data_IF_472115349422
#
_entry.id   IF_472115349422
#
_cell.length_a   1.000
_cell.length_b   1.000
_cell.length_c   1.000
_cell.angle_alpha   90.00
_cell.angle_beta   90.00
_cell.angle_gamma   90.00
#
_symmetry.space_group_name_H-M   'P 1'
#
loop_
_entity.id
_entity.type
_entity.pdbx_description
1 polymer ?
#
# COMPACT_ATOMS: atom_id res chain seq x y z
N UNK A 1 -10.77 -17.27 -3.97
CA UNK A 1 -10.81 -16.44 -3.38
C UNK A 1 -9.96 -14.78 -4.54
N UNK A 2 -10.95 -14.56 -4.39
CA UNK A 2 -10.47 -13.30 -4.82
C UNK A 2 -9.53 -12.47 -3.92
N UNK A 3 -7.75 -11.66 -4.30
CA UNK A 3 -7.30 -10.89 -3.74
C UNK A 3 -8.25 -9.91 -2.96
N UNK A 4 -8.33 -9.77 -1.63
CA UNK A 4 -8.77 -8.15 -1.14
C UNK A 4 -8.23 -7.24 -1.86
N UNK A 5 -8.59 -6.38 -2.44
CA UNK A 5 -7.96 -5.28 -3.52
C UNK A 5 -8.65 -4.06 -3.18
N UNK A 6 -8.30 -2.46 -2.80
CA UNK A 6 -8.98 -1.64 -2.56
C UNK A 6 -8.84 -1.08 -4.12
N UNK A 7 -10.18 -0.37 -4.59
CA UNK A 7 -10.53 0.44 -5.31
C UNK A 7 -10.00 1.86 -5.55
N UNK A 8 -10.29 2.39 -6.49
CA UNK A 8 -9.81 4.11 -6.53
C UNK A 8 -10.82 4.95 -5.30
N UNK A 9 -11.95 4.51 -5.37
CA UNK A 9 -12.58 5.07 -4.90
C UNK A 9 -12.60 5.26 -3.23
N UNK A 10 -12.48 3.80 -2.85
CA UNK A 10 -12.28 3.46 -1.24
C UNK A 10 -10.97 3.92 -1.27
N UNK A 11 -9.65 3.97 -1.92
CA UNK A 11 -8.81 5.14 -1.64
C UNK A 11 -8.90 6.35 -1.84
N UNK A 12 -9.83 7.14 -2.41
CA UNK A 12 -9.91 8.67 -1.97
C UNK A 12 -10.55 8.27 -0.73
N UNK A 13 -11.38 7.83 -0.10
CA UNK A 13 -12.53 7.92 0.52
C UNK A 13 -11.40 7.48 2.03
N UNK A 14 -10.73 6.61 1.91
CA UNK A 14 -9.55 6.68 3.21
C UNK A 14 -8.64 7.73 3.50
N UNK A 15 -8.17 8.09 2.58
CA UNK A 15 -7.28 9.11 1.99
C UNK A 15 -7.34 10.64 2.65
N UNK A 16 -9.20 10.60 2.03
CA UNK A 16 -9.88 11.84 2.98
C UNK A 16 -9.59 11.88 4.49
N UNK A 17 -10.08 10.73 4.75
CA UNK A 17 -10.06 10.59 6.34
C UNK A 17 -8.61 10.74 7.01
N UNK A 18 -7.65 10.54 6.25
CA UNK A 18 -6.36 10.25 6.76
C UNK A 18 -6.10 11.88 6.45
N UNK A 19 -6.80 13.19 6.03
CA UNK A 19 -6.07 14.45 5.32
C UNK A 19 -5.16 14.21 4.77
N UNK A 20 -4.89 13.72 3.60
CA UNK A 20 -4.03 13.00 2.18
C UNK A 20 -4.15 14.59 1.47
N UNK A 21 -2.65 15.17 1.24
CA UNK A 21 -2.99 16.42 0.23
C UNK A 21 -2.69 15.13 -0.82
N UNK A 22 -3.47 15.56 -1.84
CA UNK A 22 -3.07 14.78 -3.32
C UNK A 22 -1.98 16.16 -4.39
N UNK A 23 -1.44 16.96 -3.88
CA UNK A 23 -0.61 17.67 -4.58
C UNK A 23 0.87 16.73 -4.60
N UNK A 24 1.17 16.23 -3.73
CA UNK A 24 2.71 15.53 -3.78
C UNK A 24 3.05 13.65 -4.55
N UNK A 25 1.39 13.63 -4.42
CA UNK A 25 1.29 11.96 -4.83
C UNK A 25 0.07 11.76 -5.27
N UNK A 26 -0.09 11.33 -6.51
CA UNK A 26 -1.52 10.85 -6.92
C UNK A 26 -2.17 9.63 -6.35
N UNK A 27 -3.50 9.90 -6.22
CA UNK A 27 -4.44 8.56 -5.37
C UNK A 27 -3.90 6.97 -5.76
N UNK A 28 -3.17 6.77 -7.40
CA UNK A 28 -2.84 5.66 -7.49
C UNK A 28 -2.12 5.20 -6.61
N UNK A 29 -0.89 5.62 -6.44
CA UNK A 29 0.12 5.43 -5.37
C UNK A 29 -0.08 5.50 -4.27
N UNK A 30 -1.04 6.14 -3.68
CA UNK A 30 -2.00 5.52 -2.53
C UNK A 30 -2.39 3.98 -2.40
N UNK A 31 -2.94 4.13 -3.76
CA UNK A 31 -4.37 2.70 -3.65
C UNK A 31 -3.55 1.82 -4.20
N UNK A 32 -2.22 2.09 -4.77
CA UNK A 32 -0.82 0.45 -4.90
C UNK A 32 -0.52 0.33 -3.69
N UNK A 33 -0.20 1.42 -2.87
CA UNK A 33 0.47 1.26 -1.29
C UNK A 33 -0.39 0.55 -0.67
N UNK A 34 -1.71 0.88 0.02
CA UNK A 34 -3.10 0.31 0.76
C UNK A 34 -3.00 -1.09 -0.12
N UNK A 35 -2.85 -1.57 -1.25
CA UNK A 35 -2.55 -3.11 -1.26
C UNK A 35 -1.76 -3.77 -1.12
N UNK A 36 -0.36 -3.14 -1.35
CA UNK A 36 1.24 -3.82 -0.94
C UNK A 36 0.49 -4.36 0.84
N UNK A 37 0.24 -2.93 1.71
CA UNK A 37 0.43 -3.26 2.94
C UNK A 37 -0.51 -4.36 3.62
N UNK A 38 -1.44 -4.46 2.64
CA UNK A 38 -2.15 -5.98 2.98
C UNK A 38 -1.53 -7.14 3.44
N UNK A 39 -0.05 -6.85 3.21
CA UNK A 39 0.93 -7.89 3.70
C UNK A 39 1.21 -7.68 5.11
N UNK A 40 0.81 -6.46 5.79
CA UNK A 40 0.58 -6.86 6.98
C UNK A 40 -0.25 -6.53 7.78
N UNK A 41 -1.50 -7.43 7.57
CA UNK A 41 -2.97 -7.90 7.25
C UNK A 41 -2.83 -8.89 7.98
N UNK A 42 -4.60 -9.58 7.23
CA UNK A 42 -4.20 -10.89 7.87
C UNK A 42 -3.74 -11.74 6.75
N UNK A 43 -3.53 -11.11 5.74
CA UNK A 43 -2.54 -11.77 4.38
C UNK A 43 -1.34 -12.99 5.25
N UNK A 44 -0.78 -12.16 5.98
CA UNK A 44 0.35 -13.10 7.06
C UNK A 44 0.17 -12.49 8.47
N UNK A 45 -0.51 -13.89 9.27
CA UNK A 45 -0.75 -13.89 10.45
C UNK A 45 0.51 -13.58 11.48
N UNK A 46 1.44 -13.90 10.92
CA UNK A 46 2.88 -13.59 12.02
C UNK A 46 3.03 -12.78 11.44
N UNK A 47 2.89 -11.93 10.54
CA UNK A 47 3.60 -10.20 10.96
C UNK A 47 1.97 -9.49 10.71
N UNK A 48 0.80 -9.48 11.07
CA UNK A 48 0.05 -8.99 11.54
C UNK A 48 -0.44 -8.39 12.53
N UNK A 49 0.14 -6.81 11.93
CA UNK A 49 -0.53 -5.81 12.53
C UNK A 49 -1.91 -5.03 12.80
N UNK A 50 -2.22 -5.08 11.64
CA UNK A 50 -3.52 -3.86 10.64
C UNK A 50 -4.88 -4.39 10.90
N UNK A 51 -4.77 -5.98 10.61
CA UNK A 51 -5.90 -7.04 10.96
C UNK A 51 -6.62 -6.84 9.62
N UNK A 52 -6.32 -6.37 8.57
CA UNK A 52 -6.81 -5.33 7.45
C UNK A 52 -7.63 -4.28 7.97
N UNK A 53 -7.73 -3.33 8.35
CA UNK A 53 -8.14 -2.52 8.62
C UNK A 53 -7.65 -1.38 7.76
N UNK A 54 -8.96 -0.60 7.52
CA UNK A 54 -7.97 0.18 6.42
C UNK A 54 -7.26 1.20 6.34
N UNK A 55 -7.92 2.17 7.83
CA UNK A 55 -7.21 3.40 8.13
C UNK A 55 -5.54 3.06 8.75
N UNK A 56 -5.49 1.90 9.34
CA UNK A 56 -3.89 1.12 9.60
C UNK A 56 -3.17 1.33 8.74
N UNK A 57 -4.02 0.15 7.59
CA UNK A 57 -3.37 0.05 6.68
C UNK A 57 -2.68 1.25 5.42
N UNK A 58 -3.76 2.20 5.45
CA UNK A 58 -3.51 3.45 4.70
C UNK A 58 -2.36 4.33 5.48
N UNK A 59 -2.14 4.19 6.66
CA UNK A 59 -1.35 5.09 7.48
C UNK A 59 0.42 4.55 6.90
N UNK A 60 0.43 2.79 6.61
CA UNK A 60 1.75 2.74 6.28
C UNK A 60 2.48 3.49 5.21
N UNK A 61 0.81 2.64 4.58
CA UNK A 61 0.98 3.13 3.08
C UNK A 61 1.57 5.05 2.87
N UNK A 62 0.97 5.85 3.92
CA UNK A 62 1.14 7.41 3.58
C UNK A 62 2.38 7.52 4.13
N UNK A 63 2.87 6.85 5.44
CA UNK A 63 4.34 7.12 5.85
C UNK A 63 5.18 6.39 4.58
N UNK A 64 5.05 5.87 3.89
CA UNK A 64 6.28 5.28 2.59
C UNK A 64 6.18 6.76 1.93
N UNK A 65 4.71 6.94 1.59
CA UNK A 65 4.49 8.26 0.56
C UNK A 65 4.77 9.79 0.86
N UNK A 66 5.05 9.38 2.13
CA UNK A 66 5.54 11.01 3.05
C UNK A 66 7.32 11.10 3.03
N UNK A 67 7.99 9.48 2.38
CA UNK A 67 9.70 9.26 2.20
C UNK A 67 9.91 10.22 0.74
N UNK A 68 9.33 9.68 -0.29
CA UNK A 68 9.18 10.11 -1.53
C UNK A 68 7.49 9.55 -2.61
N UNK A 69 7.24 10.74 -3.43
CA UNK A 69 6.27 10.58 -3.89
C UNK A 69 5.81 9.19 -4.73
N UNK A 70 6.82 8.53 -5.24
CA UNK A 70 6.49 7.58 -5.87
C UNK A 70 7.20 6.13 -5.56
N UNK A 71 6.92 5.97 -4.26
CA UNK A 71 7.51 4.96 -3.20
C UNK A 71 6.99 3.67 -4.22
N UNK A 72 5.87 3.24 -4.37
CA UNK A 72 5.13 2.46 -5.01
C UNK A 72 5.74 1.83 -6.07
N UNK A 73 5.75 2.65 -7.32
CA UNK A 73 6.56 2.65 -8.52
C UNK A 73 7.85 2.08 -7.97
N UNK A 74 8.26 2.32 -7.27
CA UNK A 74 9.91 2.31 -7.23
C UNK A 74 9.93 0.34 -6.36
N UNK A 75 9.54 0.82 -5.29
CA UNK A 75 9.37 -0.91 -4.74
C UNK A 75 8.87 -1.70 -5.35
N UNK A 76 7.87 -1.61 -6.17
CA UNK A 76 7.12 -2.78 -7.44
C UNK A 76 8.41 -3.37 -8.24
N UNK A 77 9.45 -2.50 -8.71
CA UNK A 77 10.59 -2.26 -9.40
C UNK A 77 11.68 -3.47 -8.76
N UNK A 78 11.77 -3.35 -7.96
CA UNK A 78 12.86 -3.60 -6.50
C UNK A 78 12.49 -5.41 -6.13
N UNK A 79 11.30 -5.21 -5.41
CA UNK A 79 10.56 -6.60 -5.68
C UNK A 79 10.67 -7.68 -7.22
N UNK A 80 10.06 -7.21 -8.10
CA UNK A 80 10.07 -7.96 -9.32
C UNK A 80 11.62 -8.38 -9.31
N UNK A 81 12.59 -7.35 -9.14
CA UNK A 81 14.31 -7.66 -9.51
C UNK A 81 14.77 -9.03 -8.13
N UNK A 82 14.62 -8.79 -6.95
CA UNK A 82 14.45 -9.84 -6.59
C UNK A 82 13.65 -11.11 -5.92
N UNK A 83 12.52 -11.06 -6.65
CA UNK A 83 11.69 -11.99 -7.25
C UNK A 83 12.76 -12.91 -8.15
N UNK A 84 13.19 -12.07 -9.51
CA UNK A 84 14.17 -12.90 -10.34
C UNK A 84 15.46 -13.94 -9.55
N UNK A 85 15.92 -12.94 -8.74
CA UNK A 85 16.91 -13.21 -8.21
C UNK A 85 16.74 -14.45 -7.28
N UNK A 86 15.91 -14.40 -6.53
CA UNK A 86 15.70 -15.79 -5.30
C UNK A 86 14.64 -17.09 -5.95
N UNK A 87 13.95 -16.86 -7.22
CA UNK A 87 13.25 -17.63 -8.04
C UNK A 87 14.20 -18.50 -8.72
N UNK A 88 15.92 -18.45 -8.68
CA UNK A 88 16.97 -19.48 -8.94
C UNK A 88 17.43 -20.12 -7.88
#
# INVERSE_FOLDING_TARGET
MAAKTFTKDEAKSFGSKLGIDWSDFDVEQFRMGMNVELEHGRRDPETNVTNDDPVLTGKIALAHLNEFPDYYTRLDKLEEDAKKFWKK
#
